data_IF_283401436920
#
_entry.id   IF_283401436920
#
_cell.length_a   1.000
_cell.length_b   1.000
_cell.length_c   1.000
_cell.angle_alpha   90.00
_cell.angle_beta   90.00
_cell.angle_gamma   90.00
#
_symmetry.space_group_name_H-M   'P 1'
#
loop_
_entity.id
_entity.type
_entity.pdbx_description
1 polymer ?
#
# COMPACT_ATOMS: atom_id res chain seq x y z
N UNK A 1 -38.71 10.02 23.75
CA UNK A 1 -37.84 10.86 23.84
C UNK A 1 -36.56 9.62 23.86
N UNK A 2 -36.16 9.65 22.90
CA UNK A 2 -35.35 8.61 21.76
C UNK A 2 -33.90 8.97 22.90
N UNK A 3 -33.22 8.50 23.40
CA UNK A 3 -31.42 8.93 23.60
C UNK A 3 -30.63 8.78 22.60
N UNK A 4 -29.55 9.97 22.48
CA UNK A 4 -28.75 9.83 21.06
C UNK A 4 -28.26 8.68 21.40
N UNK A 5 -27.80 8.32 20.78
CA UNK A 5 -26.47 6.45 20.30
C UNK A 5 -25.58 7.29 20.26
N UNK A 6 -24.69 7.11 21.44
CA UNK A 6 -23.33 7.64 22.14
C UNK A 6 -22.33 7.17 20.92
N UNK A 7 -21.96 7.80 19.87
CA UNK A 7 -20.68 7.32 18.80
C UNK A 7 -19.90 6.78 20.04
N UNK A 8 -19.64 5.81 19.77
CA UNK A 8 -18.42 4.97 20.38
C UNK A 8 -17.23 6.04 19.95
N UNK A 9 -16.31 5.84 21.16
CA UNK A 9 -15.41 6.36 21.70
C UNK A 9 -14.42 5.60 21.04
N UNK A 10 -13.99 6.34 19.83
CA UNK A 10 -12.49 5.50 19.35
C UNK A 10 -11.56 6.03 20.34
N UNK A 11 -10.93 4.63 20.73
CA UNK A 11 -9.90 5.30 21.66
C UNK A 11 -8.60 5.84 20.75
N UNK A 12 -8.02 6.83 21.57
CA UNK A 12 -6.93 8.01 21.40
C UNK A 12 -5.36 7.10 21.23
N UNK A 13 -5.80 6.10 21.83
CA UNK A 13 -4.73 5.10 22.07
C UNK A 13 -4.58 4.32 20.52
N UNK A 14 -6.04 3.91 20.04
CA UNK A 14 -6.29 2.90 18.89
C UNK A 14 -5.81 4.09 17.59
N UNK A 15 -5.94 5.45 17.93
CA UNK A 15 -5.89 6.36 16.93
C UNK A 15 -3.83 6.56 16.94
N UNK A 16 -3.27 6.46 17.70
CA UNK A 16 -1.67 6.82 17.34
C UNK A 16 -1.81 5.54 17.18
N UNK A 17 -1.68 4.59 17.61
CA UNK A 17 -1.44 3.19 17.27
C UNK A 17 -1.65 2.77 15.66
N UNK A 18 -2.72 3.04 15.00
CA UNK A 18 -2.68 3.21 13.64
C UNK A 18 -1.77 4.04 13.25
N UNK A 19 -1.34 5.59 13.23
CA UNK A 19 -0.71 6.59 12.74
C UNK A 19 1.03 6.06 12.54
N UNK A 20 1.13 5.27 14.16
CA UNK A 20 2.51 4.81 14.10
C UNK A 20 3.13 3.64 12.98
N UNK A 21 2.10 2.76 12.43
CA UNK A 21 2.35 1.51 11.83
C UNK A 21 2.17 2.30 10.11
N UNK A 22 1.77 3.22 9.84
CA UNK A 22 1.76 3.97 8.82
C UNK A 22 2.77 4.50 8.16
N UNK A 23 3.60 5.19 9.77
CA UNK A 23 4.64 5.76 9.62
C UNK A 23 5.64 4.95 9.56
N UNK A 24 6.40 4.33 10.20
CA UNK A 24 6.64 3.29 10.10
C UNK A 24 6.99 2.51 8.68
N UNK A 25 5.44 2.11 7.63
CA UNK A 25 5.89 1.60 6.50
C UNK A 25 6.04 2.88 5.57
N UNK A 26 5.99 4.19 5.80
CA UNK A 26 6.54 5.33 5.27
C UNK A 26 8.15 4.96 5.81
N UNK A 27 8.47 4.81 6.63
CA UNK A 27 10.06 4.84 6.87
C UNK A 27 10.77 3.75 6.34
N UNK A 28 10.07 2.82 6.05
CA UNK A 28 10.69 1.06 5.65
C UNK A 28 11.22 0.31 6.79
N UNK A 29 10.66 0.83 7.99
CA UNK A 29 10.74 0.00 9.03
C UNK A 29 10.34 -1.21 8.85
N UNK A 30 10.90 -2.04 8.21
CA UNK A 30 10.62 -3.73 8.38
C UNK A 30 10.10 -4.48 9.41
N UNK A 31 11.09 -4.12 10.49
CA UNK A 31 10.99 -4.74 11.52
C UNK A 31 10.10 -4.78 12.81
N UNK A 32 9.89 -3.41 12.48
CA UNK A 32 8.59 -2.48 13.43
C UNK A 32 7.50 -3.29 12.66
N UNK A 33 7.05 -2.94 11.30
CA UNK A 33 5.93 -3.77 10.82
C UNK A 33 6.00 -5.09 11.05
N UNK A 34 6.81 -6.11 11.19
CA UNK A 34 7.01 -7.43 11.24
C UNK A 34 6.18 -7.82 12.33
N UNK A 35 6.73 -6.89 13.71
CA UNK A 35 6.11 -6.74 15.40
C UNK A 35 4.62 -6.48 15.67
N UNK A 36 4.05 -5.84 14.42
CA UNK A 36 2.98 -4.85 14.30
C UNK A 36 1.99 -6.19 13.81
N UNK A 37 2.59 -6.44 12.41
CA UNK A 37 1.70 -7.74 12.00
C UNK A 37 1.57 -9.25 13.08
N UNK A 38 2.61 -9.40 13.33
CA UNK A 38 3.16 -10.61 14.59
C UNK A 38 2.33 -10.29 15.63
N UNK A 39 1.87 -9.33 16.38
CA UNK A 39 0.99 -8.78 17.25
C UNK A 39 -0.60 -8.78 16.73
N UNK A 40 -0.99 -8.82 15.40
CA UNK A 40 -2.49 -9.35 15.14
C UNK A 40 -2.53 -7.65 14.42
N UNK A 41 -2.07 -6.69 14.18
CA UNK A 41 -2.55 -5.92 13.18
C UNK A 41 -2.40 -6.10 12.21
N UNK A 42 -4.23 -5.48 11.01
CA UNK A 42 -4.09 -6.64 9.87
C UNK A 42 -3.19 -6.20 8.85
N UNK A 43 -3.01 -6.59 7.76
CA UNK A 43 -2.12 -6.22 6.99
C UNK A 43 -2.59 -5.26 5.67
N UNK A 44 -3.91 -5.39 5.64
CA UNK A 44 -4.59 -4.65 4.65
C UNK A 44 -5.50 -3.20 5.80
N UNK A 45 -4.65 -3.01 6.56
CA UNK A 45 -5.34 -1.51 7.26
C UNK A 45 -4.94 -0.56 5.60
N UNK A 46 -5.96 0.67 6.11
CA UNK A 46 -5.65 1.98 5.18
C UNK A 46 -5.64 3.17 6.50
N UNK A 47 -4.75 4.26 6.01
CA UNK A 47 -4.85 5.03 6.86
C UNK A 47 -6.09 6.06 6.12
N UNK A 48 -6.18 7.42 6.88
CA UNK A 48 -7.41 8.47 6.42
C UNK A 48 -7.56 8.57 4.91
N UNK A 49 -6.80 8.18 4.27
CA UNK A 49 -6.38 8.57 2.69
C UNK A 49 -6.28 7.50 1.73
N UNK A 50 -6.87 6.26 2.27
CA UNK A 50 -7.32 5.13 1.83
C UNK A 50 -5.68 4.34 1.32
N UNK A 51 -4.45 4.86 2.20
CA UNK A 51 -2.95 4.54 1.56
C UNK A 51 -3.02 2.87 2.51
N UNK A 52 -2.99 1.69 1.74
CA UNK A 52 -2.61 0.35 2.19
C UNK A 52 -1.07 0.69 2.90
N UNK A 53 -0.33 -0.27 3.95
CA UNK A 53 0.03 -0.64 4.09
C UNK A 53 1.59 -0.58 2.86
N UNK A 54 1.15 -1.86 1.72
CA UNK A 54 2.09 -1.93 0.61
C UNK A 54 1.89 -1.29 -0.55
N UNK A 55 0.95 -0.05 -0.41
CA UNK A 55 1.39 1.30 -1.18
C UNK A 55 2.34 2.44 -0.44
N UNK A 56 2.16 2.36 0.69
CA UNK A 56 3.22 3.15 1.55
C UNK A 56 4.73 3.02 1.29
N UNK A 57 4.40 1.57 1.45
CA UNK A 57 5.99 1.21 0.88
C UNK A 57 6.56 1.13 -0.29
N UNK A 58 5.66 1.01 -1.12
CA UNK A 58 5.63 0.81 -2.28
C UNK A 58 6.22 1.94 -2.98
N UNK A 59 5.15 3.27 -2.55
CA UNK A 59 5.77 4.67 -3.00
C UNK A 59 7.11 5.31 -2.64
N UNK A 60 7.22 4.64 -1.35
CA UNK A 60 9.08 5.67 -1.11
C UNK A 60 10.01 4.25 -1.32
N UNK A 61 10.05 3.27 -1.76
CA UNK A 61 11.33 2.46 -1.98
C UNK A 61 11.56 1.72 -1.50
N UNK A 62 10.76 1.09 -0.04
CA UNK A 62 11.10 0.25 0.75
C UNK A 62 10.57 -1.26 0.06
N UNK A 63 11.76 -1.92 -0.74
CA UNK A 63 11.42 -3.36 -1.64
C UNK A 63 11.36 -4.17 -0.79
N UNK A 64 12.48 -4.68 0.77
CA UNK A 64 11.82 -5.63 1.72
C UNK A 64 11.03 -5.54 2.15
N UNK A 65 10.19 -4.32 2.88
CA UNK A 65 8.94 -4.15 3.42
C UNK A 65 7.87 -4.61 2.27
N UNK A 66 8.31 -4.32 0.96
CA UNK A 66 6.60 -4.55 -0.18
C UNK A 66 6.92 -6.21 -0.42
N UNK A 67 7.83 -6.68 -0.13
CA UNK A 67 7.94 -8.16 0.15
C UNK A 67 7.43 -8.68 0.54
N UNK A 68 7.51 -8.24 2.08
CA UNK A 68 7.17 -8.62 3.71
C UNK A 68 5.84 -8.72 3.50
N UNK A 69 4.74 -7.67 3.35
CA UNK A 69 3.67 -7.47 2.91
C UNK A 69 3.02 -8.46 1.87
N UNK A 70 3.38 -8.27 1.03
CA UNK A 70 2.97 -9.51 -0.09
C UNK A 70 2.95 -10.63 0.15
N UNK A 71 4.12 -11.42 0.77
CA UNK A 71 4.25 -12.81 1.27
C UNK A 71 3.12 -12.77 3.21
N UNK A 72 3.03 -12.02 3.85
CA UNK A 72 2.00 -11.94 4.73
C UNK A 72 0.37 -11.77 3.89
N UNK A 73 -0.08 -11.61 2.53
CA UNK A 73 -0.69 -11.23 2.09
C UNK A 73 -1.49 -10.33 2.07
N UNK A 74 -0.69 -9.08 1.91
CA UNK A 74 -1.36 -8.15 1.78
C UNK A 74 -2.34 -7.55 0.56
N UNK A 75 -3.44 -7.43 0.00
CA UNK A 75 -4.10 -6.73 -1.11
C UNK A 75 -3.02 -5.54 -1.99
N UNK A 76 -2.50 -6.13 -3.17
CA UNK A 76 -1.97 -5.20 -3.81
C UNK A 76 -2.98 -3.95 -4.91
N UNK A 77 -3.98 -4.71 -4.85
CA UNK A 77 -4.65 -4.37 -6.33
C UNK A 77 -5.69 -3.19 -5.34
N UNK A 78 -5.87 -3.00 -3.98
CA UNK A 78 -6.58 -2.18 -3.07
C UNK A 78 -6.20 -0.55 -3.39
N UNK A 79 -7.30 0.18 -4.25
CA UNK A 79 -6.78 1.87 -4.29
C UNK A 79 -7.25 2.66 -3.28
N UNK A 80 -5.96 3.57 -3.61
CA UNK A 80 -6.28 4.51 -2.03
C UNK A 80 -7.84 5.41 -2.73
N UNK A 81 -8.29 6.28 -1.85
CA UNK A 81 -9.53 7.72 -2.17
C UNK A 81 -9.18 8.48 -3.49
N UNK A 82 -7.81 8.46 -4.01
CA UNK A 82 -7.26 9.09 -5.05
C UNK A 82 -7.73 8.15 -6.70
N UNK A 83 -7.63 6.39 -6.31
CA UNK A 83 -7.83 5.49 -7.37
C UNK A 83 -6.46 5.11 -7.77
N UNK A 84 -5.57 5.15 -7.12
CA UNK A 84 -4.05 4.90 -6.86
C UNK A 84 -3.90 3.77 -6.46
N UNK A 85 -3.10 2.42 -6.80
CA UNK A 85 -2.71 1.61 -6.84
C UNK A 85 -0.84 1.71 -6.09
N UNK A 86 -0.27 0.57 -5.74
CA UNK A 86 0.99 0.24 -5.62
C UNK A 86 1.55 0.15 -6.65
N UNK A 87 1.13 -0.91 -7.86
CA UNK A 87 2.27 -0.82 -8.78
C UNK A 87 2.00 0.52 -9.45
N UNK A 88 0.69 1.34 -9.86
CA UNK A 88 1.25 2.40 -10.43
C UNK A 88 1.90 3.49 -10.32
N UNK A 89 2.05 3.28 -8.46
CA UNK A 89 3.04 4.03 -7.94
C UNK A 89 4.90 3.95 -8.02
N UNK A 90 4.60 2.38 -8.16
CA UNK A 90 5.76 1.94 -8.31
C UNK A 90 6.51 2.48 -9.60
N UNK A 91 5.74 2.45 -10.85
CA UNK A 91 5.80 2.52 -12.04
C UNK A 91 6.30 4.05 -12.26
N UNK A 92 5.01 5.20 -11.84
CA UNK A 92 5.89 6.55 -11.90
C UNK A 92 6.84 6.83 -11.04
N UNK A 93 7.28 5.68 -9.80
CA UNK A 93 8.68 6.48 -9.19
C UNK A 93 9.82 5.45 -10.01
N UNK A 94 9.54 4.58 -10.96
CA UNK A 94 10.79 3.71 -11.60
C UNK A 94 11.19 2.76 -10.82
N UNK A 95 10.70 2.34 -9.76
CA UNK A 95 11.41 1.13 -8.79
C UNK A 95 10.80 0.04 -9.35
N UNK A 96 12.08 -0.89 -10.04
CA UNK A 96 11.75 -2.12 -10.99
C UNK A 96 11.89 -3.17 -10.09
N UNK A 97 12.64 -3.38 -8.83
CA UNK A 97 12.35 -4.55 -7.78
C UNK A 97 11.19 -4.58 -7.22
N UNK A 98 10.08 -3.60 -6.53
CA UNK A 98 8.94 -3.26 -6.51
C UNK A 98 7.70 -3.41 -7.32
N UNK A 99 8.16 -3.30 -8.20
CA UNK A 99 7.56 -3.45 -9.58
C UNK A 99 7.07 -5.04 -9.88
N UNK A 100 8.18 -5.44 -9.79
CA UNK A 100 8.23 -7.13 -9.85
C UNK A 100 7.61 -7.91 -9.26
N UNK A 101 7.78 -7.44 -7.78
CA UNK A 101 7.13 -7.82 -6.59
C UNK A 101 5.90 -7.81 -6.40
N UNK A 102 5.53 -6.65 -7.08
CA UNK A 102 3.65 -6.37 -6.90
C UNK A 102 3.20 -7.53 -8.06
N UNK A 103 3.47 -7.19 -9.30
CA UNK A 103 3.19 -8.21 -10.57
C UNK A 103 3.26 -9.40 -10.66
N UNK A 104 4.63 -10.16 -9.23
CA UNK A 104 4.53 -11.85 -9.02
C UNK A 104 3.12 -11.79 -7.87
N UNK A 105 3.17 -10.70 -6.81
CA UNK A 105 1.88 -10.85 -6.21
C UNK A 105 0.74 -10.97 -6.74
N UNK A 106 0.28 -10.57 -7.87
CA UNK A 106 -0.81 -10.76 -8.81
C UNK A 106 -1.62 -9.30 -8.86
N UNK A 107 -0.72 -7.85 -9.25
CA UNK A 107 -1.15 -6.87 -9.44
C UNK A 107 -2.03 -6.50 -10.74
N UNK A 108 -2.82 -6.23 -10.32
CA UNK A 108 -3.92 -5.81 -12.24
C UNK A 108 -2.91 -4.57 -12.75
N UNK A 109 -2.19 -4.79 -14.07
CA UNK A 109 -2.16 -3.81 -14.63
C UNK A 109 -2.92 -2.05 -14.89
N UNK A 110 -3.97 -2.74 -14.98
CA UNK A 110 -4.97 -1.95 -15.59
C UNK A 110 -6.34 -1.12 -14.45
N UNK A 111 -5.69 -1.92 -13.23
CA UNK A 111 -6.24 -1.05 -11.95
C UNK A 111 -6.26 0.14 -11.48
N UNK A 112 -6.83 1.12 -10.82
CA UNK A 112 -6.58 2.87 -10.83
C UNK A 112 -6.73 3.29 -11.82
N UNK A 113 -6.32 4.88 -11.80
CA UNK A 113 -7.05 5.58 -12.50
C UNK A 113 -5.30 6.86 -11.76
N UNK A 114 -4.28 6.95 -12.80
CA UNK A 114 -3.92 6.20 -13.70
C UNK A 114 -3.48 4.79 -13.74
N UNK A 115 -3.91 3.96 -14.45
CA UNK A 115 -3.65 2.47 -14.28
C UNK A 115 -2.14 2.48 -14.45
N UNK A 116 -1.34 1.40 -14.19
CA UNK A 116 -0.03 1.10 -14.26
C UNK A 116 0.42 1.12 -15.61
N UNK A 117 0.08 0.84 -17.02
CA UNK A 117 -0.16 0.56 -18.39
C UNK A 117 0.08 2.02 -18.89
N UNK A 118 -1.14 3.17 -18.21
CA UNK A 118 -1.43 4.20 -18.95
C UNK A 118 -0.34 5.20 -18.01
N UNK A 119 0.44 4.83 -17.00
CA UNK A 119 1.32 5.52 -16.22
C UNK A 119 2.78 5.28 -16.90
N UNK A 120 3.20 3.67 -17.21
CA UNK A 120 4.50 3.76 -17.99
C UNK A 120 4.26 3.72 -19.29
N UNK A 121 3.09 4.38 -20.08
CA UNK A 121 3.16 5.43 -21.41
C UNK A 121 3.26 6.63 -20.98
N UNK A 122 2.91 7.19 -20.09
CA UNK A 122 2.85 8.66 -19.62
C UNK A 122 4.53 9.30 -19.69
N UNK A 123 5.02 8.14 -18.73
CA UNK A 123 6.40 8.55 -18.48
C UNK A 123 7.64 7.67 -19.01
N UNK A 124 7.13 7.07 -20.42
CA UNK A 124 8.19 6.27 -20.93
C UNK A 124 8.63 5.04 -20.52
N UNK A 125 8.32 4.51 -19.27
CA UNK A 125 8.67 2.95 -18.75
C UNK A 125 8.49 2.07 -19.69
N UNK A 126 9.32 1.89 -20.99
CA UNK A 126 9.01 0.99 -22.03
C UNK A 126 9.33 -0.09 -21.18
N UNK A 127 10.68 -0.39 -20.99
CA UNK A 127 11.15 -1.17 -19.90
C UNK A 127 10.02 -1.92 -19.04
N UNK A 128 8.94 -1.33 -18.40
CA UNK A 128 8.23 -1.76 -17.41
C UNK A 128 6.63 -2.08 -18.05
N UNK A 129 6.43 -1.70 -19.03
CA UNK A 129 5.49 -1.92 -19.63
C UNK A 129 5.62 -3.24 -20.32
N UNK A 130 6.93 -3.50 -20.87
CA UNK A 130 7.23 -4.87 -21.54
C UNK A 130 6.44 -5.81 -20.46
N UNK A 131 6.77 -6.09 -19.10
CA UNK A 131 7.00 -7.05 -18.40
C UNK A 131 5.35 -6.76 -17.84
N UNK A 132 4.40 -6.01 -17.81
CA UNK A 132 3.22 -6.62 -17.29
C UNK A 132 2.33 -7.56 -17.95
N UNK A 133 1.38 -8.26 -17.53
CA UNK A 133 1.01 -9.26 -18.29
C UNK A 133 -0.24 -8.94 -19.23
#
# INVERSE_FOLDING_TARGET
MSTPESRPEIDEDIIELAGLVFDAARAGDTEGIRGYLDAGVPVNLTNGSGDTLVMLASYHGHESLTALLVERGADVNTQNDRGQTPLAGAVFKGYTGIFRILVEGGADPDAGSPSARDTAGFFQRQEMLALLP
#
